data_IF_481211445626
#
_entry.id   IF_481211445626
#
_cell.length_a   1.000
_cell.length_b   1.000
_cell.length_c   1.000
_cell.angle_alpha   90.00
_cell.angle_beta   90.00
_cell.angle_gamma   90.00
#
_symmetry.space_group_name_H-M   'P 1'
#
loop_
_entity.id
_entity.type
_entity.pdbx_description
1 polymer ?
#
# COMPACT_ATOMS: atom_id res chain seq x y z
N UNK A 1 28.67 19.94 -6.89
CA UNK A 1 26.77 20.60 -7.19
C UNK A 1 26.12 19.76 -5.79
N UNK A 2 25.12 20.22 -5.37
CA UNK A 2 24.37 19.84 -4.88
C UNK A 2 23.10 19.88 -4.86
N UNK A 3 22.14 18.82 -4.81
CA UNK A 3 20.60 18.45 -5.46
C UNK A 3 20.91 17.44 -6.42
N UNK A 4 19.84 16.36 -7.31
CA UNK A 4 18.72 16.06 -5.68
C UNK A 4 18.82 14.68 -5.51
N UNK A 5 18.41 14.82 -4.09
CA UNK A 5 18.13 13.42 -3.51
C UNK A 5 16.47 13.15 -3.98
N UNK A 6 15.73 13.15 -5.34
CA UNK A 6 14.87 13.55 -5.28
C UNK A 6 13.76 12.27 -6.29
N UNK A 7 14.36 11.93 -7.25
CA UNK A 7 14.02 10.71 -8.16
C UNK A 7 13.27 9.45 -7.11
N UNK A 8 14.19 8.78 -6.73
CA UNK A 8 13.73 7.93 -5.61
C UNK A 8 12.82 7.88 -5.04
N UNK A 9 13.04 9.07 -3.40
CA UNK A 9 12.01 9.50 -2.88
C UNK A 9 10.53 9.88 -3.43
N UNK A 10 10.61 10.56 -4.44
CA UNK A 10 9.21 11.29 -5.03
C UNK A 10 8.18 10.08 -5.39
N UNK A 11 9.66 8.87 -6.40
CA UNK A 11 8.58 7.44 -6.62
C UNK A 11 8.11 7.02 -5.73
N UNK A 12 8.60 6.92 -4.60
CA UNK A 12 7.93 6.38 -3.23
C UNK A 12 6.61 7.12 -2.73
N UNK A 13 6.91 8.38 -2.28
CA UNK A 13 5.58 9.00 -2.24
C UNK A 13 4.58 8.82 -3.34
N UNK A 14 4.92 8.64 -4.52
CA UNK A 14 3.88 8.72 -5.29
C UNK A 14 3.16 7.16 -5.39
N UNK A 15 3.51 5.90 -5.45
CA UNK A 15 3.13 4.79 -5.13
C UNK A 15 2.48 4.86 -3.50
N UNK A 16 2.97 5.53 -2.52
CA UNK A 16 2.41 5.61 -1.31
C UNK A 16 0.93 6.42 -1.64
N UNK A 17 1.26 7.51 -2.25
CA UNK A 17 -0.07 7.90 -2.38
C UNK A 17 -1.34 7.60 -3.31
N UNK A 18 -1.15 6.39 -4.44
CA UNK A 18 -1.61 5.38 -5.31
C UNK A 18 -2.16 4.70 -4.64
N UNK A 19 -1.70 3.92 -3.63
CA UNK A 19 -1.81 2.98 -2.41
C UNK A 19 -3.23 3.59 -1.48
N UNK A 20 -2.80 4.93 -1.11
CA UNK A 20 -3.87 5.37 -0.05
C UNK A 20 -4.83 5.60 -0.96
N UNK A 21 -5.10 5.56 -2.50
CA UNK A 21 -6.56 6.09 -2.95
C UNK A 21 -7.05 4.66 -3.56
N UNK A 22 -6.50 4.02 -3.55
CA UNK A 22 -6.55 2.46 -3.81
C UNK A 22 -7.48 1.40 -2.60
N UNK A 23 -6.67 2.12 -1.05
CA UNK A 23 -7.46 1.44 0.04
C UNK A 23 -8.39 2.53 0.47
N UNK A 24 -8.27 3.69 0.27
CA UNK A 24 -10.09 4.14 0.20
C UNK A 24 -11.36 3.97 -0.40
N UNK A 25 -10.87 3.34 -1.74
CA UNK A 25 -11.37 2.76 -2.99
C UNK A 25 -11.97 1.40 -2.28
N UNK A 26 -10.97 0.90 -2.15
CA UNK A 26 -11.13 -0.76 -1.50
C UNK A 26 -12.20 -0.55 -0.24
N UNK A 27 -11.88 -0.01 0.95
CA UNK A 27 -12.63 0.24 1.98
C UNK A 27 -14.30 0.78 1.34
N UNK A 28 -14.18 1.47 0.56
CA UNK A 28 -15.39 2.01 0.20
C UNK A 28 -16.70 1.00 -0.24
N UNK A 29 -16.23 0.15 -0.91
CA UNK A 29 -16.33 -1.00 -1.79
C UNK A 29 -16.85 -2.04 -0.56
N UNK A 30 -15.91 -2.77 0.11
CA UNK A 30 -16.34 -3.60 1.17
C UNK A 30 -17.37 -2.87 2.06
N UNK A 31 -17.45 -1.61 2.48
CA UNK A 31 -18.73 -0.57 3.53
C UNK A 31 -19.88 -0.82 2.28
N UNK A 32 -19.68 -0.71 1.36
CA UNK A 32 -21.16 -0.77 0.21
C UNK A 32 -21.41 -2.51 0.68
N UNK A 33 -20.57 -3.38 0.36
CA UNK A 33 -20.46 -4.99 0.29
C UNK A 33 -21.44 -5.14 1.70
N UNK A 34 -21.07 -4.38 3.04
CA UNK A 34 -21.29 -4.96 4.35
C UNK A 34 -22.59 -4.26 4.32
N UNK A 35 -22.70 -3.49 3.85
CA UNK A 35 -24.41 -2.76 3.54
C UNK A 35 -25.52 -3.48 3.31
N UNK A 36 -25.34 -4.34 2.36
CA UNK A 36 -25.94 -5.54 1.93
C UNK A 36 -26.08 -6.77 2.18
N UNK A 37 -24.68 -7.34 2.75
CA UNK A 37 -24.48 -8.53 3.31
C UNK A 37 -24.77 -8.49 4.50
N UNK A 38 -24.45 -7.32 5.23
CA UNK A 38 -24.77 -7.02 6.97
C UNK A 38 -23.35 -7.69 7.51
N UNK A 39 -22.42 -7.43 6.88
CA UNK A 39 -21.06 -7.54 8.13
C UNK A 39 -21.14 -6.56 9.38
N UNK A 40 -19.99 -6.82 9.91
CA UNK A 40 -19.45 -5.79 10.76
C UNK A 40 -18.20 -5.24 10.35
N UNK A 41 -18.58 -4.29 11.33
CA UNK A 41 -17.51 -3.36 10.73
C UNK A 41 -15.73 -3.62 10.88
N UNK A 42 -15.51 -4.99 11.91
CA UNK A 42 -14.86 -5.28 11.91
C UNK A 42 -14.17 -5.95 10.96
N UNK A 43 -15.54 -6.83 10.49
CA UNK A 43 -14.88 -7.35 8.64
C UNK A 43 -14.75 -6.56 7.40
N UNK A 44 -15.43 -5.61 7.39
CA UNK A 44 -15.04 -4.38 6.95
C UNK A 44 -13.76 -4.09 6.58
N UNK A 45 -13.31 -3.68 7.87
CA UNK A 45 -11.76 -3.12 7.78
C UNK A 45 -11.08 -3.95 7.61
N UNK A 46 -11.25 -5.74 8.41
CA UNK A 46 -10.35 -6.36 7.77
C UNK A 46 -9.92 -6.97 6.65
N UNK A 47 -11.28 -6.77 5.55
CA UNK A 47 -10.92 -8.04 4.52
C UNK A 47 -10.66 -6.18 3.53
N UNK A 48 -10.90 -5.02 3.49
CA UNK A 48 -10.51 -4.09 3.12
C UNK A 48 -8.85 -3.99 3.12
N UNK A 49 -8.40 -3.91 4.16
CA UNK A 49 -7.44 -3.96 4.48
C UNK A 49 -6.20 -4.53 3.77
N UNK A 50 -7.00 -6.37 3.65
CA UNK A 50 -5.86 -7.45 3.45
C UNK A 50 -6.14 -6.89 1.78
N UNK A 51 -7.16 -6.38 1.06
CA UNK A 51 -7.27 -6.67 -0.28
C UNK A 51 -6.23 -5.35 -0.72
N UNK A 52 -6.71 -4.74 -0.27
CA UNK A 52 -6.03 -3.37 -0.12
C UNK A 52 -4.61 -3.48 -0.28
N UNK A 53 -4.00 -3.63 0.89
CA UNK A 53 -2.22 -4.27 0.87
C UNK A 53 -1.78 -5.16 -0.25
N UNK A 54 -2.89 -6.74 -0.82
CA UNK A 54 -2.44 -7.47 -1.84
C UNK A 54 -2.23 -6.77 -2.87
N UNK A 55 -2.97 -5.56 -2.95
CA UNK A 55 -3.29 -4.80 -4.30
C UNK A 55 -2.39 -4.49 -4.58
N UNK A 56 -2.02 -3.02 -3.76
CA UNK A 56 -1.48 -1.79 -3.96
C UNK A 56 0.07 -2.09 -3.44
N UNK A 57 0.47 -3.16 -2.14
CA UNK A 57 1.99 -3.35 -2.02
C UNK A 57 2.33 -4.53 -2.66
N UNK A 58 1.78 -5.66 -2.69
CA UNK A 58 2.27 -7.15 -3.06
C UNK A 58 2.89 -6.83 -3.98
N UNK A 59 2.92 -6.51 -4.81
CA UNK A 59 4.39 -6.79 -6.49
C UNK A 59 5.74 -6.40 -5.73
N UNK A 60 5.46 -5.22 -5.39
CA UNK A 60 6.88 -4.49 -4.68
C UNK A 60 7.18 -5.14 -3.76
N UNK A 61 6.37 -5.49 -2.52
CA UNK A 61 6.64 -6.61 -1.89
C UNK A 61 7.04 -8.17 -2.22
N UNK A 62 6.80 -8.58 -2.67
CA UNK A 62 7.10 -9.82 -3.92
C UNK A 62 8.65 -9.84 -4.57
N UNK A 63 9.02 -8.77 -5.13
CA UNK A 63 10.19 -7.76 -5.94
C UNK A 63 10.84 -7.73 -4.59
N UNK A 64 10.55 -7.45 -3.29
CA UNK A 64 11.71 -6.80 -2.20
C UNK A 64 11.92 -8.20 -1.52
N UNK A 65 10.88 -9.29 -1.27
CA UNK A 65 11.33 -11.06 -0.60
C UNK A 65 11.78 -11.85 -1.50
N UNK A 66 11.77 -11.52 -3.29
CA UNK A 66 12.95 -12.43 -3.64
C UNK A 66 14.02 -11.70 -3.97
N UNK A 67 14.83 -10.34 -3.67
CA UNK A 67 15.71 -9.80 -3.78
C UNK A 67 16.55 -10.41 -2.01
N UNK A 68 15.41 -10.25 -1.38
CA UNK A 68 16.24 -10.73 0.47
C UNK A 68 16.25 -12.12 0.11
N UNK A 69 15.88 -12.87 0.00
CA UNK A 69 15.31 -14.58 0.00
C UNK A 69 15.91 -15.25 -0.81
N UNK A 70 16.09 -15.14 -2.19
CA UNK A 70 16.64 -15.89 -3.29
C UNK A 70 17.75 -15.44 -3.59
N UNK A 71 18.27 -14.59 -2.96
CA UNK A 71 19.41 -14.42 -3.58
C UNK A 71 20.74 -13.82 -2.68
N UNK A 72 21.27 -15.37 -2.81
CA UNK A 72 22.56 -15.77 -1.74
C UNK A 72 23.24 -16.78 -2.85
N UNK A 73 23.10 -17.30 -3.98
CA UNK A 73 23.92 -18.29 -4.77
C UNK A 73 24.72 -17.79 -5.69
N UNK A 74 24.91 -16.72 -6.30
CA UNK A 74 25.71 -16.25 -7.34
C UNK A 74 26.36 -15.03 -7.50
N UNK A 75 27.33 -15.01 -7.70
CA UNK A 75 27.93 -13.56 -8.06
C UNK A 75 27.81 -12.34 -9.04
N UNK A 76 27.06 -12.98 -10.19
CA UNK A 76 26.34 -12.65 -11.09
C UNK A 76 25.59 -11.43 -10.60
N UNK A 77 24.67 -11.83 -9.84
CA UNK A 77 23.84 -11.18 -8.85
C UNK A 77 24.11 -10.26 -7.83
N UNK A 78 25.93 -9.86 -7.41
CA UNK A 78 26.10 -9.20 -7.10
C UNK A 78 26.78 -7.79 -8.31
N UNK A 79 27.21 -8.50 -9.03
CA UNK A 79 27.59 -7.54 -10.01
C UNK A 79 26.36 -6.77 -10.93
N UNK A 80 25.08 -7.61 -11.16
CA UNK A 80 23.85 -6.83 -11.11
C UNK A 80 23.32 -5.78 -10.81
N UNK A 81 23.89 -5.86 -8.89
CA UNK A 81 23.51 -5.27 -7.80
C UNK A 81 25.20 -3.71 -7.65
N UNK A 82 25.70 -3.98 -8.27
CA UNK A 82 26.88 -3.13 -8.15
C UNK A 82 26.53 -1.95 -9.97
N UNK A 83 26.30 -3.42 -10.98
CA UNK A 83 26.13 -2.39 -12.06
C UNK A 83 24.92 -1.60 -12.65
N UNK A 84 23.94 -1.69 -11.47
CA UNK A 84 22.38 -0.64 -11.64
C UNK A 84 22.36 0.11 -10.51
N UNK A 85 23.71 0.48 -10.12
CA UNK A 85 23.77 1.43 -8.94
C UNK A 85 23.62 2.59 -9.55
N UNK A 86 22.31 3.51 -9.98
CA UNK A 86 21.70 4.82 -10.01
C UNK A 86 20.25 5.04 -9.09
N UNK A 87 19.87 3.80 -8.56
CA UNK A 87 18.64 3.58 -7.95
C UNK A 87 18.12 2.17 -7.50
N UNK A 88 18.48 1.57 -6.82
CA UNK A 88 18.16 0.21 -6.12
C UNK A 88 17.75 0.74 -4.74
N UNK A 89 17.95 2.00 -3.83
CA UNK A 89 17.79 2.67 -2.59
C UNK A 89 16.13 2.54 -2.46
N UNK A 90 15.54 2.64 -3.39
CA UNK A 90 14.14 2.96 -3.32
C UNK A 90 13.08 2.01 -3.33
N UNK A 91 12.99 0.67 -3.91
CA UNK A 91 12.65 -0.30 -3.73
C UNK A 91 11.11 -0.57 -2.13
N UNK A 92 12.73 -0.46 -1.32
CA UNK A 92 12.58 -0.64 -0.09
C UNK A 92 11.06 -0.02 0.33
N UNK A 93 11.65 1.95 0.59
CA UNK A 93 11.04 3.08 0.54
C UNK A 93 9.68 3.03 -0.20
N UNK A 94 9.61 2.61 -1.78
CA UNK A 94 8.40 2.35 -2.02
C UNK A 94 7.41 1.33 -1.13
N UNK A 95 7.98 0.17 -0.92
CA UNK A 95 6.75 -0.55 -0.34
C UNK A 95 6.57 -0.06 1.25
N UNK A 96 7.68 0.32 1.89
CA UNK A 96 7.31 1.48 3.39
C UNK A 96 6.04 2.15 3.11
N UNK A 97 6.35 3.32 1.81
CA UNK A 97 5.52 4.12 1.89
C UNK A 97 4.02 3.73 1.16
N UNK A 98 3.57 2.23 0.40
CA UNK A 98 2.83 2.23 0.06
C UNK A 98 2.06 1.35 1.19
N UNK A 99 2.45 0.63 2.61
CA UNK A 99 1.98 -0.05 3.73
C UNK A 99 2.04 1.47 4.58
N UNK A 100 2.48 2.46 4.69
CA UNK A 100 1.95 3.63 5.11
C UNK A 100 0.46 4.36 4.58
N UNK A 101 0.43 4.44 3.25
CA UNK A 101 -0.30 5.10 2.53
C UNK A 101 -1.71 4.55 2.30
N UNK A 102 -1.33 2.75 2.31
CA UNK A 102 -2.44 2.08 2.22
C UNK A 102 -3.69 1.78 3.66
N UNK A 103 -2.68 2.11 4.98
CA UNK A 103 -3.47 2.27 6.43
C UNK A 103 -4.03 3.30 6.70
N UNK A 104 -3.40 4.88 5.97
CA UNK A 104 -4.00 5.71 5.96
C UNK A 104 -5.30 5.91 5.23
N UNK A 105 -4.84 5.51 4.15
CA UNK A 105 -6.04 4.99 2.90
C UNK A 105 -7.45 4.65 4.31
N UNK A 106 -7.29 3.26 4.61
CA UNK A 106 -8.22 2.98 5.40
C UNK A 106 -9.18 3.83 6.19
N UNK A 107 -7.69 4.01 7.25
CA UNK A 107 -8.78 4.85 7.93
C UNK A 107 -9.12 6.18 7.28
N UNK A 108 -8.80 6.89 6.55
CA UNK A 108 -9.72 8.17 6.09
C UNK A 108 -11.03 7.47 5.38
N UNK A 109 -10.98 6.38 4.61
CA UNK A 109 -12.22 5.45 4.33
C UNK A 109 -12.96 5.32 5.62
N UNK A 110 -12.52 4.75 6.66
CA UNK A 110 -13.61 4.53 7.79
C UNK A 110 -13.91 5.58 8.47
N UNK A 111 -13.36 6.87 8.42
CA UNK A 111 -13.77 8.39 8.92
C UNK A 111 -14.91 8.74 8.48
N UNK A 112 -14.62 8.76 6.78
CA UNK A 112 -15.68 9.35 6.20
C UNK A 112 -16.95 8.62 5.70
N UNK A 113 -16.71 7.33 5.82
CA UNK A 113 -18.21 6.44 5.63
C UNK A 113 -18.81 6.30 7.02
N UNK A 114 -17.83 6.36 7.93
CA UNK A 114 -18.70 6.27 9.56
C UNK A 114 -19.54 6.87 10.00
N UNK A 115 -19.52 8.19 9.67
CA UNK A 115 -20.05 9.65 9.39
C UNK A 115 -21.56 9.44 8.92
N UNK A 116 -21.73 8.27 7.78
CA UNK A 116 -22.58 8.67 7.23
C UNK A 116 -23.94 8.09 7.98
N UNK A 117 -23.57 7.01 8.28
CA UNK A 117 -23.86 5.89 8.87
C UNK A 117 -24.66 6.04 10.38
N UNK A 118 -24.51 7.16 11.46
CA UNK A 118 -25.27 7.23 12.52
C UNK A 118 -26.37 7.81 12.21
N UNK A 119 -26.91 9.05 10.80
CA UNK A 119 -28.28 9.36 10.84
C UNK A 119 -29.12 8.84 10.24
N UNK A 120 -29.64 7.28 10.31
CA UNK A 120 -30.29 6.27 9.84
C UNK A 120 -30.94 5.78 11.32
N UNK A 121 -30.89 6.04 12.61
CA UNK A 121 -31.24 4.99 13.93
C UNK A 121 -32.35 6.65 14.06
N UNK A 122 -32.15 6.97 13.74
CA UNK A 122 -33.40 8.56 15.00
C UNK A 122 -34.38 8.66 13.70
N UNK A 123 -35.23 8.13 12.96
CA UNK A 123 -36.07 8.63 12.11
C UNK A 123 -37.37 7.43 12.31
#
# INVERSE_FOLDING_TARGET
MNLPLHLGLLGALEAGLIAFFVAVLMYALWHWLGRVIGFSIGHVIGWSSLCAVAVAAGVDSWNLFSLGFMKLESPLYARLALAGIHDVDSLGSRVVCEFTGAGLGIVVGWWLFSRGSGARHTA
#
